data_IF_596892142659
#
_entry.id   IF_596892142659
#
_cell.length_a   1.000
_cell.length_b   1.000
_cell.length_c   1.000
_cell.angle_alpha   90.00
_cell.angle_beta   90.00
_cell.angle_gamma   90.00
#
_symmetry.space_group_name_H-M   'P 1'
#
loop_
_entity.id
_entity.type
_entity.pdbx_description
1 polymer ?
#
# COMPACT_ATOMS: atom_id res chain seq x y z
N UNK A 1 -24.01 -18.69 -26.27
CA UNK A 1 -23.90 -17.89 -26.87
C UNK A 1 -24.13 -17.49 -25.34
N UNK A 2 -24.39 -18.04 -24.10
CA UNK A 2 -24.01 -17.53 -22.68
C UNK A 2 -22.54 -17.66 -22.38
N UNK A 3 -21.85 -18.68 -22.74
CA UNK A 3 -20.55 -18.70 -22.52
C UNK A 3 -19.57 -17.34 -22.84
N UNK A 4 -19.46 -16.32 -23.73
CA UNK A 4 -18.80 -15.40 -23.64
C UNK A 4 -19.20 -14.50 -22.49
N UNK A 5 -20.04 -14.14 -22.10
CA UNK A 5 -20.70 -13.61 -21.04
C UNK A 5 -19.70 -13.87 -19.31
N UNK A 6 -20.34 -15.13 -19.79
CA UNK A 6 -20.09 -15.82 -18.46
C UNK A 6 -18.13 -15.51 -18.40
N UNK A 7 -17.51 -15.93 -19.20
CA UNK A 7 -15.92 -16.10 -19.58
C UNK A 7 -15.23 -14.54 -19.12
N UNK A 8 -16.15 -13.37 -19.78
CA UNK A 8 -15.78 -12.16 -19.72
C UNK A 8 -16.37 -11.47 -18.07
N UNK A 9 -16.73 -11.99 -17.34
CA UNK A 9 -16.79 -12.05 -16.05
C UNK A 9 -15.91 -12.82 -14.99
N UNK A 10 -15.54 -13.83 -15.48
CA UNK A 10 -14.49 -14.56 -14.83
C UNK A 10 -12.93 -13.49 -15.24
N UNK A 11 -12.79 -13.40 -16.26
CA UNK A 11 -11.56 -12.57 -16.58
C UNK A 11 -11.34 -11.24 -16.00
N UNK A 12 -13.07 -10.40 -15.16
CA UNK A 12 -12.68 -9.13 -14.64
C UNK A 12 -12.33 -9.73 -13.16
N UNK A 13 -12.89 -10.51 -13.08
CA UNK A 13 -12.72 -11.30 -11.44
C UNK A 13 -11.04 -11.33 -11.03
N UNK A 14 -10.52 -11.91 -12.33
CA UNK A 14 -8.90 -12.90 -12.86
C UNK A 14 -7.85 -11.30 -12.86
N UNK A 15 -8.53 -9.95 -13.51
CA UNK A 15 -7.93 -9.00 -13.45
C UNK A 15 -8.29 -8.00 -12.38
N UNK A 16 -8.14 -8.45 -10.53
CA UNK A 16 -8.58 -7.53 -9.71
C UNK A 16 -6.97 -7.08 -9.65
N UNK A 17 -7.17 -5.73 -9.27
CA UNK A 17 -5.81 -5.18 -9.25
C UNK A 17 -5.13 -5.53 -8.31
N UNK A 18 -3.56 -5.89 -8.25
CA UNK A 18 -2.49 -5.98 -7.47
C UNK A 18 -1.98 -5.20 -6.34
N UNK A 19 -2.47 -4.24 -6.54
CA UNK A 19 -2.29 -2.99 -6.04
C UNK A 19 -3.33 -3.37 -4.60
N UNK A 20 -3.95 -3.71 -4.40
CA UNK A 20 -4.83 -4.37 -3.34
C UNK A 20 -4.44 -4.88 -2.35
N UNK A 21 -3.34 -5.82 -2.64
CA UNK A 21 -2.38 -7.02 -2.51
C UNK A 21 -1.23 -6.28 -1.55
N UNK A 22 -0.64 -5.34 -2.05
CA UNK A 22 0.82 -4.71 -1.72
C UNK A 22 0.07 -3.54 -0.75
N UNK A 23 -0.45 -3.16 -0.60
CA UNK A 23 -1.12 -2.09 0.20
C UNK A 23 -0.60 -2.55 1.67
N UNK A 24 -1.63 -3.80 1.99
CA UNK A 24 -1.46 -4.69 3.34
C UNK A 24 -0.03 -4.91 3.68
N UNK A 25 0.80 -5.06 2.70
CA UNK A 25 1.97 -6.26 2.90
C UNK A 25 3.44 -4.38 3.13
N UNK A 26 3.18 -3.51 2.19
CA UNK A 26 3.73 -2.26 2.48
C UNK A 26 3.39 -1.66 3.64
N UNK A 27 2.25 -1.51 4.17
CA UNK A 27 1.58 -0.96 5.55
C UNK A 27 2.59 -2.35 6.72
N UNK A 28 2.77 -3.20 6.69
CA UNK A 28 2.70 -4.22 7.50
C UNK A 28 4.67 -4.33 7.64
N UNK A 29 5.35 -4.02 6.47
CA UNK A 29 6.60 -3.60 5.89
C UNK A 29 7.31 -2.12 7.11
N UNK A 30 6.32 -1.47 6.75
CA UNK A 30 6.42 -0.29 7.51
C UNK A 30 6.46 -0.01 8.59
N UNK A 31 5.38 -0.48 9.22
CA UNK A 31 4.90 -0.85 11.19
C UNK A 31 5.75 -1.98 11.33
N UNK A 32 6.36 -2.62 10.74
CA UNK A 32 7.96 -3.87 11.89
C UNK A 32 8.99 -2.32 11.51
N UNK A 33 9.10 -1.73 10.63
CA UNK A 33 10.52 -1.11 10.86
C UNK A 33 10.35 0.44 12.00
N UNK A 34 9.37 0.78 11.84
CA UNK A 34 8.95 1.61 12.91
C UNK A 34 8.83 1.07 14.65
N UNK A 35 8.65 -0.16 14.35
CA UNK A 35 8.49 -1.09 15.38
C UNK A 35 10.03 -0.67 16.22
N UNK A 36 10.63 -1.71 15.09
CA UNK A 36 11.96 -2.13 15.62
C UNK A 36 12.82 -0.86 15.40
N UNK A 37 13.08 -0.27 14.57
CA UNK A 37 14.19 1.00 13.89
C UNK A 37 13.59 2.39 14.27
N UNK A 38 12.87 2.68 14.59
CA UNK A 38 12.01 3.76 15.18
C UNK A 38 13.13 5.06 15.82
N UNK A 39 13.61 4.76 16.66
CA UNK A 39 14.86 5.14 17.70
C UNK A 39 15.83 5.56 16.94
N UNK A 40 16.17 4.88 15.45
CA UNK A 40 17.12 4.94 14.66
C UNK A 40 16.68 6.45 13.92
N UNK A 41 15.80 6.90 13.31
CA UNK A 41 15.22 7.81 12.62
C UNK A 41 15.45 8.87 13.31
N UNK A 42 15.37 10.29 12.49
CA UNK A 42 15.47 11.86 13.08
C UNK A 42 13.60 11.84 13.65
N UNK A 43 13.67 13.02 14.47
CA UNK A 43 12.27 12.99 14.56
C UNK A 43 11.21 13.14 13.26
N UNK A 44 11.73 14.44 12.53
CA UNK A 44 11.34 14.81 11.25
C UNK A 44 10.99 13.58 10.32
N UNK A 45 12.07 12.79 9.81
CA UNK A 45 11.68 11.71 9.55
C UNK A 45 10.86 10.68 9.55
N UNK A 46 11.24 10.76 10.96
CA UNK A 46 9.59 9.49 11.73
C UNK A 46 8.16 10.16 11.57
N UNK A 47 7.80 11.54 11.43
CA UNK A 47 6.54 12.26 11.57
C UNK A 47 6.43 12.26 10.36
N UNK A 48 7.61 12.25 9.34
CA UNK A 48 6.95 12.19 7.79
C UNK A 48 6.52 10.76 7.39
N UNK A 49 7.59 9.50 8.00
CA UNK A 49 6.74 8.33 7.41
C UNK A 49 5.67 7.69 8.09
N UNK A 50 5.39 8.59 9.79
CA UNK A 50 4.17 7.98 10.38
C UNK A 50 2.91 8.43 9.50
N UNK A 51 3.07 9.77 8.45
CA UNK A 51 1.93 10.77 7.98
C UNK A 51 1.43 10.06 6.68
N UNK A 52 2.48 9.65 5.89
CA UNK A 52 2.85 8.53 4.68
C UNK A 52 2.14 7.08 5.29
N UNK A 53 2.27 6.83 6.01
CA UNK A 53 1.63 5.51 6.00
C UNK A 53 0.28 6.15 6.34
N UNK A 54 -0.02 6.79 7.42
CA UNK A 54 -1.58 7.52 7.51
C UNK A 54 -2.31 7.29 6.35
N UNK A 55 -1.65 8.23 5.28
CA UNK A 55 -2.07 8.41 4.36
C UNK A 55 -2.48 7.32 3.16
N UNK A 56 -1.72 6.61 2.92
CA UNK A 56 -1.53 5.30 2.06
C UNK A 56 -2.32 4.40 2.89
N UNK A 57 -2.76 4.19 4.07
CA UNK A 57 -4.12 3.54 4.67
C UNK A 57 -5.25 4.22 4.07
N UNK A 58 -5.62 5.46 4.10
CA UNK A 58 -6.55 6.11 3.46
C UNK A 58 -7.05 6.02 2.12
N UNK A 59 -5.62 5.95 1.61
CA UNK A 59 -5.97 5.68 -0.24
C UNK A 59 -6.06 4.34 -0.11
N UNK A 60 -6.28 2.85 0.34
CA UNK A 60 -6.12 2.12 0.15
C UNK A 60 -7.64 1.82 1.06
N UNK A 61 -8.19 2.37 1.95
CA UNK A 61 -9.54 2.24 2.15
C UNK A 61 -10.38 2.92 1.51
N UNK A 62 -10.05 4.05 0.80
CA UNK A 62 -10.81 4.68 -0.11
C UNK A 62 -10.97 3.68 -1.84
N UNK A 63 -10.36 2.72 -2.12
CA UNK A 63 -10.10 2.37 -3.24
C UNK A 63 -8.86 3.14 -3.72
N UNK A 64 -8.59 4.02 -3.80
CA UNK A 64 -7.47 4.41 -4.54
C UNK A 64 -5.78 3.88 -4.43
N UNK A 65 -5.79 2.27 -4.85
CA UNK A 65 -4.88 1.06 -4.72
C UNK A 65 -3.93 2.02 -5.25
N UNK A 66 -3.75 2.55 -6.51
CA UNK A 66 -2.78 3.12 -7.60
C UNK A 66 -1.45 4.13 -6.14
N UNK A 67 -2.89 4.96 -5.60
CA UNK A 67 -2.06 6.33 -5.15
C UNK A 67 -1.72 5.69 -3.91
N UNK A 68 -2.36 4.85 -3.46
CA UNK A 68 -1.80 3.98 -1.71
C UNK A 68 -0.49 3.79 -2.29
N UNK A 69 0.04 2.94 -3.19
CA UNK A 69 1.47 2.10 -3.24
C UNK A 69 2.21 3.08 -3.46
N UNK A 70 1.98 4.06 -4.67
CA UNK A 70 3.15 5.49 -4.32
C UNK A 70 3.03 6.37 -3.06
N UNK A 71 2.35 6.63 -2.34
CA UNK A 71 2.87 7.15 -0.64
C UNK A 71 3.12 6.24 -0.04
N UNK A 72 2.81 4.78 0.07
CA UNK A 72 3.60 4.32 0.88
C UNK A 72 5.06 3.55 0.42
N UNK A 73 5.32 3.89 -0.65
CA UNK A 73 6.64 3.56 -1.53
C UNK A 73 7.64 4.79 -1.23
N UNK A 74 6.76 6.04 -0.74
CA UNK A 74 7.57 7.17 -0.33
C UNK A 74 7.97 6.97 1.22
N UNK A 75 7.15 6.21 1.76
CA UNK A 75 7.49 6.02 2.97
C UNK A 75 8.87 5.09 3.55
N UNK A 76 8.37 4.06 2.80
CA UNK A 76 9.51 3.02 2.55
C UNK A 76 10.46 3.48 1.95
N UNK A 77 10.63 4.36 0.98
CA UNK A 77 12.16 4.95 0.57
C UNK A 77 12.97 5.62 2.20
N UNK A 78 11.94 6.86 2.70
CA UNK A 78 12.55 7.56 3.53
C UNK A 78 13.34 6.46 4.91
N UNK A 79 11.84 4.82 4.54
CA UNK A 79 12.85 4.13 5.54
C UNK A 79 14.54 3.67 4.68
N UNK A 80 14.33 3.69 3.86
CA UNK A 80 16.05 2.61 3.13
C UNK A 80 15.23 1.34 2.87
N UNK A 81 14.08 1.03 3.06
CA UNK A 81 13.30 -0.14 2.58
C UNK A 81 12.75 -0.52 1.48
#
# INVERSE_FOLDING_TARGET
>A
MKTPLVSLALLALLSAPVYAFHCPVDMAEIDEVLKTKAAMLSKETLAEVKKLRAEGEALHKAGKHGESVDTLGKAKALLGI
#
